data_IF_274559668283
#
_entry.id   IF_274559668283
#
_cell.length_a   1.000
_cell.length_b   1.000
_cell.length_c   1.000
_cell.angle_alpha   90.00
_cell.angle_beta   90.00
_cell.angle_gamma   90.00
#
_symmetry.space_group_name_H-M   'P 1'
#
loop_
_entity.id
_entity.type
_entity.pdbx_description
1 polymer ?
#
# COMPACT_ATOMS: atom_id res chain seq x y z
N UNK A 1 -9.18 -21.24 -6.46
CA UNK A 1 -8.44 -20.28 -6.53
C UNK A 1 -8.82 -20.19 -8.28
N UNK A 2 -8.62 -20.85 -8.93
CA UNK A 2 -9.66 -20.36 -10.30
C UNK A 2 -10.22 -19.96 -10.28
N UNK A 3 -11.77 -20.26 -9.87
CA UNK A 3 -12.64 -19.72 -9.93
C UNK A 3 -12.85 -18.18 -9.36
N UNK A 4 -11.84 -17.86 -8.00
CA UNK A 4 -11.61 -16.78 -7.84
C UNK A 4 -11.15 -15.84 -8.73
N UNK A 5 -10.27 -16.30 -9.37
CA UNK A 5 -8.89 -15.86 -10.53
C UNK A 5 -9.80 -15.59 -11.58
N UNK A 6 -10.90 -16.50 -11.91
CA UNK A 6 -11.86 -15.91 -12.83
C UNK A 6 -12.97 -14.74 -12.96
N UNK A 7 -13.19 -14.74 -11.97
CA UNK A 7 -14.47 -13.48 -11.27
C UNK A 7 -12.99 -12.24 -10.91
N UNK A 8 -12.29 -12.36 -10.73
CA UNK A 8 -11.47 -11.43 -10.53
C UNK A 8 -11.12 -10.82 -12.13
N UNK A 9 -10.51 -11.66 -13.16
CA UNK A 9 -10.21 -11.21 -14.76
C UNK A 9 -11.39 -10.51 -15.23
N UNK A 10 -12.19 -10.76 -14.36
CA UNK A 10 -14.30 -10.20 -15.37
C UNK A 10 -14.15 -8.74 -14.72
N UNK A 11 -14.00 -8.57 -13.23
CA UNK A 11 -14.44 -7.39 -12.63
C UNK A 11 -13.07 -6.66 -13.09
N UNK A 12 -11.69 -7.12 -13.06
CA UNK A 12 -10.51 -6.63 -13.89
C UNK A 12 -10.67 -5.50 -15.03
N UNK A 13 -12.07 -5.85 -16.02
CA UNK A 13 -12.04 -5.79 -17.05
C UNK A 13 -12.63 -4.03 -16.80
N UNK A 14 -13.50 -4.07 -15.71
CA UNK A 14 -14.09 -2.81 -15.67
C UNK A 14 -12.92 -1.75 -15.02
N UNK A 15 -12.27 -0.22 -16.11
CA UNK A 15 -11.21 0.13 -15.56
C UNK A 15 -10.54 1.24 -14.20
N UNK A 16 -12.14 1.14 -13.85
CA UNK A 16 -12.39 1.85 -12.41
C UNK A 16 -11.85 0.73 -11.64
N UNK A 17 -12.46 -0.55 -11.23
CA UNK A 17 -11.81 -1.35 -10.70
C UNK A 17 -10.90 -1.66 -10.60
N UNK A 18 -10.10 -2.06 -11.71
CA UNK A 18 -8.79 -1.90 -12.04
C UNK A 18 -7.54 -0.98 -11.60
N UNK A 19 -8.12 0.43 -11.49
CA UNK A 19 -7.29 1.28 -10.61
C UNK A 19 -7.31 0.48 -9.23
N UNK A 20 -8.29 1.05 -8.25
CA UNK A 20 -8.39 0.30 -7.34
C UNK A 20 -7.55 -0.86 -6.92
N UNK A 21 -8.14 -2.04 -7.75
CA UNK A 21 -7.28 -3.27 -7.18
C UNK A 21 -5.68 -2.71 -7.27
N UNK A 22 -5.29 -2.10 -8.88
CA UNK A 22 -3.98 -1.69 -8.59
C UNK A 22 -3.40 -0.69 -7.14
N UNK A 23 -3.92 -0.03 -6.88
CA UNK A 23 -3.81 0.76 -5.32
C UNK A 23 -3.35 -0.09 -4.71
N UNK A 24 -4.40 -1.26 -4.46
CA UNK A 24 -4.64 -2.42 -3.10
C UNK A 24 -3.02 -2.43 -3.54
N UNK A 25 -2.65 -3.41 -4.60
CA UNK A 25 -1.69 -3.99 -5.06
C UNK A 25 -0.17 -3.60 -4.46
N UNK A 26 -0.24 -2.09 -4.48
CA UNK A 26 0.96 -1.29 -4.43
C UNK A 26 1.47 -1.26 -2.93
N UNK A 27 -0.11 -0.77 -2.33
CA UNK A 27 -0.05 -0.87 -0.74
C UNK A 27 0.39 -1.98 -0.25
N UNK A 28 -0.31 -2.99 -0.64
CA UNK A 28 0.09 -4.54 -0.15
C UNK A 28 1.22 -4.72 -0.23
N UNK A 29 2.39 -4.28 -1.50
CA UNK A 29 3.92 -4.53 -1.76
C UNK A 29 4.23 -3.64 -0.50
N UNK A 30 4.24 -2.82 0.03
CA UNK A 30 4.68 -1.72 0.51
C UNK A 30 4.65 -2.16 2.44
N UNK A 31 3.86 -3.02 2.40
CA UNK A 31 3.21 -3.67 3.98
C UNK A 31 4.16 -4.27 3.68
N UNK A 32 4.08 -5.68 2.85
CA UNK A 32 5.32 -6.50 2.99
C UNK A 32 6.44 -6.14 3.12
N UNK A 33 7.27 -5.26 2.27
CA UNK A 33 8.37 -4.85 2.29
C UNK A 33 8.84 -4.22 4.12
N UNK A 34 8.10 -3.91 4.92
CA UNK A 34 7.99 -3.30 5.95
C UNK A 34 7.83 -4.76 7.01
N UNK A 35 7.10 -5.80 6.74
CA UNK A 35 7.12 -6.48 7.64
C UNK A 35 8.57 -7.54 7.65
N UNK A 36 8.68 -7.90 6.55
CA UNK A 36 9.59 -8.83 5.79
C UNK A 36 11.07 -8.02 6.52
N UNK A 37 11.31 -6.94 6.54
CA UNK A 37 12.88 -6.68 7.13
C UNK A 37 12.64 -6.32 8.40
N UNK A 38 11.59 -6.40 8.99
CA UNK A 38 11.00 -6.60 10.21
C UNK A 38 11.38 -7.59 10.74
N UNK A 39 10.89 -8.79 10.44
CA UNK A 39 11.16 -10.27 10.49
C UNK A 39 12.62 -10.92 10.32
N UNK A 40 13.27 -10.09 9.27
CA UNK A 40 14.47 -10.86 8.76
C UNK A 40 15.84 -10.15 10.03
N UNK A 41 15.42 -8.75 10.66
CA UNK A 41 16.35 -8.74 11.32
C UNK A 41 15.60 -8.52 12.94
N UNK A 42 14.69 -9.18 13.44
CA UNK A 42 14.61 -10.06 14.13
C UNK A 42 13.33 -8.75 15.09
N UNK A 43 13.29 -7.81 14.79
CA UNK A 43 12.68 -6.40 15.51
C UNK A 43 11.32 -7.07 15.63
N UNK A 44 10.94 -6.39 17.15
CA UNK A 44 9.05 -5.92 17.20
C UNK A 44 8.78 -4.64 16.44
N UNK A 45 7.61 -5.00 16.72
CA UNK A 45 6.93 -3.66 15.95
C UNK A 45 7.35 -2.31 16.67
N UNK A 46 7.40 -2.49 18.15
CA UNK A 46 8.33 -1.37 19.19
C UNK A 46 9.93 -1.20 18.62
N UNK A 47 10.60 -1.98 18.28
CA UNK A 47 11.84 -2.26 18.37
C UNK A 47 11.92 -1.56 17.00
N UNK A 48 11.42 -2.07 16.04
CA UNK A 48 11.30 -1.01 14.79
C UNK A 48 10.60 0.53 14.66
N UNK A 49 9.81 0.75 15.35
CA UNK A 49 9.27 2.17 16.15
C UNK A 49 10.30 3.19 16.22
N UNK A 50 11.21 2.67 17.23
CA UNK A 50 11.90 3.02 18.30
C UNK A 50 13.39 3.53 17.36
N UNK A 51 13.46 2.49 16.60
CA UNK A 51 14.69 2.87 15.42
C UNK A 51 14.33 4.11 14.64
N UNK A 52 13.30 3.88 14.17
CA UNK A 52 12.94 4.97 13.02
C UNK A 52 12.52 6.39 13.59
N UNK A 53 12.06 6.03 14.89
CA UNK A 53 11.71 7.25 15.50
C UNK A 53 9.70 8.28 15.44
N UNK A 54 9.24 6.97 15.65
CA UNK A 54 7.98 6.25 15.27
C UNK A 54 7.21 5.82 16.56
N UNK A 55 5.95 6.19 16.60
CA UNK A 55 5.33 5.06 17.59
C UNK A 55 5.01 3.62 17.04
N UNK A 56 4.81 2.80 18.17
CA UNK A 56 4.53 1.26 18.07
C UNK A 56 3.03 1.75 17.21
N UNK A 57 2.39 2.36 17.46
CA UNK A 57 1.08 2.68 17.06
C UNK A 57 1.28 2.61 15.34
N UNK A 58 2.29 3.45 15.29
CA UNK A 58 2.04 4.21 13.71
C UNK A 58 2.96 2.61 13.03
N UNK A 59 3.90 1.89 13.32
CA UNK A 59 4.04 0.58 12.83
C UNK A 59 2.83 -0.27 12.92
N UNK A 60 2.44 -0.61 13.71
CA UNK A 60 1.23 -1.12 13.82
C UNK A 60 0.07 -1.03 12.29
N UNK A 61 -0.41 0.47 12.51
CA UNK A 61 -1.10 0.80 11.21
C UNK A 61 -0.90 0.85 9.87
N UNK A 62 0.28 0.66 9.80
CA UNK A 62 1.09 0.67 8.53
C UNK A 62 0.90 -0.81 7.74
N UNK A 63 1.06 -1.41 9.02
CA UNK A 63 1.26 -3.23 8.69
C UNK A 63 -0.22 -3.64 8.83
N UNK A 64 -0.95 -2.87 9.12
CA UNK A 64 -2.47 -3.27 9.18
C UNK A 64 -2.86 -3.19 7.46
N UNK A 65 -2.07 -1.64 6.52
CA UNK A 65 -2.46 -1.55 5.35
C UNK A 65 -3.42 0.07 5.27
N UNK A 66 -3.33 1.13 7.33
CA UNK A 66 -3.58 2.29 7.06
C UNK A 66 -2.39 3.13 7.25
N UNK A 67 -2.43 3.88 6.21
CA UNK A 67 -1.44 4.54 5.81
C UNK A 67 -2.22 6.11 6.03
N UNK A 68 -2.44 6.35 7.19
CA UNK A 68 -2.78 7.96 7.43
C UNK A 68 -1.78 8.99 7.82
N UNK A 69 -0.36 8.82 7.43
CA UNK A 69 0.55 9.75 7.82
C UNK A 69 1.64 8.94 6.30
N UNK A 70 1.73 10.16 5.31
CA UNK A 70 2.47 9.83 4.30
C UNK A 70 3.93 10.32 4.54
N UNK A 71 4.52 11.34 5.73
CA UNK A 71 6.01 11.00 6.50
C UNK A 71 6.15 10.02 7.45
N UNK A 72 5.36 10.38 7.96
CA UNK A 72 5.22 8.42 8.82
C UNK A 72 6.08 7.50 8.18
N UNK A 73 4.95 7.14 7.16
CA UNK A 73 4.97 6.15 5.62
C UNK A 73 6.63 5.95 5.32
N UNK A 74 6.66 7.30 4.89
CA UNK A 74 8.33 7.47 4.11
C UNK A 74 9.80 7.43 4.87
N UNK A 75 9.29 7.82 6.24
CA UNK A 75 10.39 7.60 7.23
C UNK A 75 11.02 6.18 7.36
N UNK A 76 9.64 5.37 7.85
CA UNK A 76 9.64 4.13 7.95
C UNK A 76 10.11 3.52 6.99
N UNK A 77 10.24 3.78 5.42
CA UNK A 77 10.53 3.19 3.88
C UNK A 77 12.11 3.49 3.79
N UNK A 78 12.45 4.66 4.24
CA UNK A 78 13.81 5.07 4.22
C UNK A 78 14.58 4.16 5.41
N UNK A 79 14.56 3.92 6.01
CA UNK A 79 15.12 3.98 7.58
C UNK A 79 15.25 1.79 6.51
N UNK A 80 14.38 1.50 6.37
CA UNK A 80 14.92 0.18 5.91
C UNK A 80 15.31 -0.08 4.17
N UNK A 81 15.42 0.87 3.76
CA UNK A 81 16.40 0.94 2.53
C UNK A 81 15.17 1.12 1.60
N UNK A 82 14.01 1.61 1.27
CA UNK A 82 13.36 2.30 0.13
C UNK A 82 12.65 3.55 0.19
N UNK A 83 12.35 4.18 -0.97
CA UNK A 83 11.63 5.46 -1.20
C UNK A 83 10.48 5.14 -1.94
N UNK A 84 9.55 6.02 -1.52
CA UNK A 84 8.00 5.84 -2.36
C UNK A 84 7.95 7.32 -3.41
N UNK A 85 7.49 6.96 -4.40
CA UNK A 85 7.27 8.18 -5.34
C UNK A 85 5.72 8.45 -5.47
N UNK A 86 5.21 9.56 -5.36
CA UNK A 86 3.84 9.86 -5.39
C UNK A 86 4.13 10.41 -6.25
N UNK A 87 2.81 10.26 -7.48
CA UNK A 87 2.66 10.89 -9.06
C UNK A 87 0.84 11.16 -8.87
N UNK A 88 0.32 12.49 -9.25
CA UNK A 88 -0.56 12.88 -9.49
C UNK A 88 -0.86 12.70 -11.09
N UNK A 89 -1.46 11.58 -11.45
CA UNK A 89 -1.24 11.32 -12.67
C UNK A 89 -2.83 11.48 -13.38
N UNK A 90 -3.10 12.45 -14.73
CA UNK A 90 -4.14 12.46 -15.09
C UNK A 90 -4.68 10.90 -15.60
N UNK A 91 -6.39 11.02 -15.17
CA UNK A 91 -7.26 9.60 -15.26
C UNK A 91 -7.77 9.82 -16.72
N UNK A 92 -7.75 8.64 -16.49
CA UNK A 92 -8.28 8.01 -18.28
C UNK A 92 -10.18 8.75 -18.24
N UNK A 93 -9.88 9.02 -19.46
CA UNK A 93 -11.45 9.85 -20.23
C UNK A 93 -12.99 8.75 -19.54
N UNK A 94 -12.69 7.56 -19.75
CA UNK A 94 -13.48 6.52 -19.76
C UNK A 94 -13.72 6.42 -17.67
N UNK A 95 -12.77 6.85 -17.38
CA UNK A 95 -12.50 5.97 -15.87
C UNK A 95 -13.61 7.32 -15.12
N UNK A 96 -13.11 8.69 -15.72
CA UNK A 96 -13.52 10.03 -15.45
C UNK A 96 -15.08 10.02 -15.14
N UNK A 97 -15.28 9.43 -16.81
CA UNK A 97 -17.39 9.15 -16.90
C UNK A 97 -17.44 8.49 -16.30
N UNK A 98 -17.20 7.13 -15.77
CA UNK A 98 -17.50 6.18 -14.84
C UNK A 98 -17.82 7.20 -13.14
N UNK A 99 -17.03 7.64 -12.76
CA UNK A 99 -16.71 8.11 -11.76
C UNK A 99 -18.28 9.37 -11.74
N UNK A 100 -17.98 9.92 -12.66
CA UNK A 100 -19.31 11.34 -12.50
C UNK A 100 -20.19 10.69 -13.18
N UNK A 101 -20.62 9.37 -13.67
CA UNK A 101 -22.20 9.01 -13.70
C UNK A 101 -22.65 7.92 -12.35
N UNK A 102 -22.19 8.20 -11.26
CA UNK A 102 -22.07 7.43 -9.94
C UNK A 102 -22.43 8.97 -9.27
#
# INVERSE_FOLDING_TARGET
MREVNKHLEEKLRDPYFKELYELEEQKLNIVKRIIDYRIRNKLSQAQLAKRVGVTQQHISKIENGEFSSIVTLEKVLLFIGFTVKFEVVPLNKKIKEQILSK
#
